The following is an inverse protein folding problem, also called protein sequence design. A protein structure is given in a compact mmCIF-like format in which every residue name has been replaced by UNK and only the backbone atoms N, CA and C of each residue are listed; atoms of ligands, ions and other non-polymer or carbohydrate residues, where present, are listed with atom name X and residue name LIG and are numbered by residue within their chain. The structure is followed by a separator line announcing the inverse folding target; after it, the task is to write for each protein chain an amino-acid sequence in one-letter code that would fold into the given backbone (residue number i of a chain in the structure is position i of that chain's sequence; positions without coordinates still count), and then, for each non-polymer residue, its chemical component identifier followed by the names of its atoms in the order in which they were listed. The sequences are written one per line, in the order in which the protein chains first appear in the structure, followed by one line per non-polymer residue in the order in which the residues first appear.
data_IF_627571695240
#
_entry.id   IF_627571695240
#
_cell.length_a   1.000
_cell.length_b   1.000
_cell.length_c   1.000
_cell.angle_alpha   90.00
_cell.angle_beta   90.00
_cell.angle_gamma   90.00
#
_symmetry.space_group_name_H-M   'P 1'
#
loop_
_entity.id
_entity.type
_entity.pdbx_description
1 polymer ?
#
# COMPACT_ATOMS: atom_id res chain seq x y z
N UNK A 1 8.64 45.45 54.15
CA UNK A 1 9.40 44.95 53.27
C UNK A 1 10.67 45.72 52.59
N UNK A 2 11.76 45.58 52.37
CA UNK A 2 12.54 46.88 51.15
C UNK A 2 12.07 45.84 49.82
N UNK A 3 11.99 46.61 48.93
CA UNK A 3 11.50 46.65 47.60
C UNK A 3 12.64 46.16 47.12
N UNK A 4 13.89 45.47 47.38
CA UNK A 4 14.76 44.96 47.16
C UNK A 4 14.80 43.68 47.26
N UNK A 5 13.79 42.96 48.12
CA UNK A 5 13.63 41.89 48.36
C UNK A 5 12.75 40.81 47.61
N UNK A 6 11.78 41.89 47.28
CA UNK A 6 10.70 41.28 46.27
C UNK A 6 11.50 41.18 44.61
N UNK A 7 12.10 41.92 43.93
CA UNK A 7 13.55 41.83 43.09
C UNK A 7 14.24 40.75 42.77
N UNK A 8 14.64 39.99 44.05
CA UNK A 8 15.05 39.34 44.43
C UNK A 8 14.70 37.70 44.17
N UNK A 9 13.46 37.66 44.81
CA UNK A 9 12.54 36.85 44.63
C UNK A 9 11.92 36.66 43.59
N UNK A 10 11.89 37.89 42.42
CA UNK A 10 11.40 37.48 40.92
C UNK A 10 12.23 36.85 40.03
N UNK A 11 13.86 37.36 40.65
CA UNK A 11 14.88 37.13 39.06
C UNK A 11 14.86 35.24 39.82
N UNK A 12 14.91 34.63 40.42
CA UNK A 12 15.22 33.20 41.71
C UNK A 12 13.97 32.54 40.89
N UNK A 13 12.43 33.26 40.69
CA UNK A 13 11.48 32.46 39.95
C UNK A 13 12.14 32.58 38.21
N UNK A 14 12.17 33.36 37.97
CA UNK A 14 12.80 33.61 36.44
C UNK A 14 13.88 32.15 36.15
N UNK A 15 14.77 32.11 37.02
CA UNK A 15 15.86 31.50 37.17
C UNK A 15 15.57 29.75 36.59
N UNK A 16 14.00 29.41 38.02
CA UNK A 16 13.27 28.62 37.83
C UNK A 16 12.58 28.19 36.15
N UNK A 17 12.50 28.92 35.88
CA UNK A 17 11.69 28.66 34.58
C UNK A 17 12.76 28.42 33.58
N UNK A 18 13.54 28.89 33.78
CA UNK A 18 14.64 28.88 32.55
C UNK A 18 15.50 27.39 32.33
N UNK A 19 15.95 26.91 33.95
CA UNK A 19 16.16 25.75 34.05
C UNK A 19 15.01 24.54 33.81
N UNK A 20 13.81 24.65 34.15
CA UNK A 20 12.62 24.23 33.62
C UNK A 20 13.25 23.91 32.13
N UNK A 21 12.69 24.73 31.60
CA UNK A 21 12.11 24.98 30.01
C UNK A 21 13.95 24.26 28.99
N UNK A 22 14.76 24.96 29.92
CA UNK A 22 16.04 24.08 29.12
C UNK A 22 15.80 22.84 29.31
N UNK A 23 15.29 21.80 30.99
CA UNK A 23 15.61 20.35 30.81
C UNK A 23 14.53 19.66 30.28
N UNK A 24 13.55 20.51 29.96
CA UNK A 24 12.57 20.26 28.59
C UNK A 24 12.82 20.06 27.05
N UNK A 25 13.83 20.94 27.05
CA UNK A 25 14.39 20.82 25.97
C UNK A 25 15.24 20.33 25.45
N UNK A 26 15.93 19.76 26.32
CA UNK A 26 17.11 18.89 26.40
C UNK A 26 16.43 16.98 26.52
N UNK A 27 15.15 17.04 27.28
CA UNK A 27 14.62 16.46 26.97
C UNK A 27 13.49 15.82 25.84
N UNK A 28 13.64 16.63 25.18
CA UNK A 28 12.85 16.83 23.91
C UNK A 28 13.93 16.04 22.96
N UNK A 29 14.71 16.94 22.44
CA UNK A 29 16.26 16.53 21.95
C UNK A 29 16.50 15.11 22.42
N UNK A 30 17.00 14.28 23.23
CA UNK A 30 17.21 12.96 23.82
C UNK A 30 16.10 12.09 23.30
N UNK A 31 14.65 12.51 23.30
CA UNK A 31 13.78 11.54 22.75
C UNK A 31 13.58 11.90 20.92
N UNK A 32 13.39 12.78 20.16
CA UNK A 32 13.93 12.92 19.13
C UNK A 32 15.04 12.15 18.78
N UNK A 33 16.29 12.43 19.55
CA UNK A 33 17.31 11.22 19.09
C UNK A 33 17.42 9.64 18.86
N UNK A 34 16.78 9.34 20.03
CA UNK A 34 16.40 8.18 20.23
C UNK A 34 15.69 7.71 19.19
N UNK A 35 14.55 8.22 18.56
CA UNK A 35 13.54 8.21 17.67
C UNK A 35 13.83 7.85 16.17
N UNK A 36 14.84 8.88 15.86
CA UNK A 36 15.85 8.94 14.75
C UNK A 36 16.52 7.64 14.76
N UNK A 37 17.59 7.13 15.64
CA UNK A 37 18.03 5.98 15.95
C UNK A 37 17.55 4.93 15.67
N UNK A 38 16.43 4.66 16.04
CA UNK A 38 15.64 3.94 15.81
C UNK A 38 14.54 3.67 14.45
N UNK A 39 14.46 4.64 13.95
CA UNK A 39 13.99 4.93 12.50
C UNK A 39 15.13 4.45 11.33
N UNK A 40 16.37 5.04 11.56
CA UNK A 40 17.42 4.46 11.03
C UNK A 40 17.69 2.88 11.03
N UNK A 41 17.87 2.76 12.33
CA UNK A 41 18.16 1.19 12.18
C UNK A 41 17.41 0.17 11.44
N UNK A 42 15.97 0.63 11.49
CA UNK A 42 15.15 -0.61 10.80
C UNK A 42 15.06 0.33 8.99
N UNK A 43 15.56 0.92 8.65
CA UNK A 43 15.85 1.99 7.37
C UNK A 43 16.97 1.01 7.04
N UNK A 44 17.76 0.93 7.57
CA UNK A 44 19.37 0.03 7.41
C UNK A 44 18.99 -1.18 7.12
N UNK A 45 18.17 -1.67 8.09
CA UNK A 45 17.76 -3.53 8.29
C UNK A 45 17.05 -3.68 6.95
N UNK A 46 16.21 -2.92 6.67
CA UNK A 46 15.10 -2.93 5.50
C UNK A 46 15.93 -2.87 4.05
N UNK A 47 17.28 -1.91 4.05
CA UNK A 47 18.15 -1.74 2.98
C UNK A 47 18.70 -2.74 2.77
N UNK A 48 19.43 -3.42 3.64
CA UNK A 48 20.48 -4.83 3.64
C UNK A 48 18.96 -6.12 3.02
N UNK A 49 18.30 -6.52 3.75
CA UNK A 49 16.90 -7.40 3.34
C UNK A 49 17.14 -6.96 2.11
N UNK A 50 16.99 -5.77 1.49
CA UNK A 50 16.17 -5.19 0.52
C UNK A 50 17.52 -6.12 -0.77
N UNK A 51 19.21 -5.64 -0.01
CA UNK A 51 19.80 -5.33 -1.18
C UNK A 51 20.08 -7.21 -0.96
N UNK A 52 20.22 -8.25 -0.20
CA UNK A 52 20.05 -9.42 0.04
C UNK A 52 19.25 -10.09 -0.75
N UNK A 53 18.01 -9.61 -1.67
CA UNK A 53 16.71 -9.91 -2.10
C UNK A 53 17.87 -9.97 -3.65
N UNK A 54 18.27 -8.71 -3.45
CA UNK A 54 18.50 -8.21 -5.33
C UNK A 54 20.02 -9.37 -5.66
N UNK A 55 20.72 -9.79 -4.89
CA UNK A 55 22.06 -10.14 -5.12
C UNK A 55 21.44 -11.62 -5.36
N UNK A 56 20.19 -12.18 -5.24
CA UNK A 56 19.81 -13.25 -5.62
C UNK A 56 18.93 -13.37 -7.19
N UNK A 57 19.31 -12.04 -7.55
CA UNK A 57 17.98 -11.63 -9.08
C UNK A 57 18.78 -11.97 -10.27
N UNK A 58 19.68 -13.07 -10.23
CA UNK A 58 20.25 -12.95 -11.73
C UNK A 58 18.90 -13.95 -13.02
N UNK A 59 18.21 -14.31 -12.33
CA UNK A 59 17.03 -15.05 -13.24
C UNK A 59 15.55 -14.51 -12.72
N UNK A 60 15.49 -12.99 -12.11
CA UNK A 60 14.21 -12.66 -11.47
C UNK A 60 13.62 -11.96 -12.31
N UNK A 61 12.15 -12.47 -12.86
CA UNK A 61 11.28 -11.38 -13.74
C UNK A 61 10.59 -10.66 -12.92
N UNK A 62 10.86 -9.04 -13.29
CA UNK A 62 10.09 -8.16 -12.91
C UNK A 62 8.68 -7.82 -13.41
N UNK A 63 7.92 -7.68 -13.17
CA UNK A 63 6.44 -7.62 -13.46
C UNK A 63 5.63 -6.34 -12.96
N UNK A 64 5.26 -5.30 -14.28
CA UNK A 64 4.91 -4.26 -13.49
C UNK A 64 3.44 -4.16 -13.62
N UNK A 65 2.01 -3.69 -12.90
CA UNK A 65 0.70 -4.06 -12.96
C UNK A 65 -0.29 -2.95 -12.54
N UNK A 66 -1.36 -2.69 -13.18
CA UNK A 66 -1.92 -1.70 -12.37
C UNK A 66 -3.44 -2.62 -12.75
N UNK A 67 -4.82 -2.12 -11.66
CA UNK A 67 -5.40 -2.58 -10.98
C UNK A 67 -6.16 -1.49 -12.13
N UNK A 68 -7.13 -1.87 -13.04
CA UNK A 68 -8.00 -0.99 -13.75
C UNK A 68 -9.45 -0.80 -13.15
N UNK A 69 -10.12 -1.79 -12.32
CA UNK A 69 -11.22 -1.18 -11.15
C UNK A 69 -10.54 -0.11 -10.14
N UNK A 70 -9.50 0.47 -9.66
CA UNK A 70 -9.20 1.09 -9.27
C UNK A 70 -8.93 2.41 -10.15
N UNK A 71 -8.29 2.27 -11.27
CA UNK A 71 -7.96 3.77 -12.56
C UNK A 71 -10.09 3.64 -12.69
N UNK A 72 -10.58 3.01 -12.58
CA UNK A 72 -12.07 3.34 -12.93
C UNK A 72 -12.80 3.95 -11.97
N UNK A 73 -11.92 4.27 -11.01
CA UNK A 73 -12.60 5.04 -9.39
C UNK A 73 -11.57 6.46 -9.44
N UNK A 74 -10.73 6.55 -10.54
CA UNK A 74 -9.55 7.57 -10.74
C UNK A 74 -8.90 7.65 -9.36
N UNK A 75 -8.39 6.46 -9.45
CA UNK A 75 -7.50 6.08 -8.28
C UNK A 75 -6.13 5.44 -9.01
N UNK A 76 -5.88 6.17 -9.69
CA UNK A 76 -4.26 5.51 -10.60
C UNK A 76 -2.96 4.65 -9.62
N UNK A 77 -2.68 3.61 -10.11
CA UNK A 77 -1.88 2.76 -8.92
C UNK A 77 -0.94 1.92 -9.69
N UNK A 78 0.07 1.35 -9.34
CA UNK A 78 1.24 0.80 -9.82
C UNK A 78 1.79 0.15 -8.69
N UNK A 79 1.53 -1.26 -9.25
CA UNK A 79 2.53 -2.71 -8.76
C UNK A 79 3.44 -3.11 -9.51
N UNK A 80 4.27 -3.16 -8.63
CA UNK A 80 5.82 -3.92 -8.75
C UNK A 80 5.40 -5.60 -8.08
N UNK A 81 6.03 -6.38 -8.75
CA UNK A 81 6.42 -7.57 -8.78
C UNK A 81 7.84 -8.25 -9.25
N UNK A 82 8.09 -9.40 -7.97
CA UNK A 82 9.82 -9.71 -8.45
C UNK A 82 9.21 -11.19 -8.08
N UNK A 83 9.75 -12.37 -8.84
CA UNK A 83 9.20 -13.41 -8.66
C UNK A 83 11.23 -13.97 -7.84
N UNK A 84 10.44 -14.73 -7.25
CA UNK A 84 11.31 -15.10 -6.24
C UNK A 84 12.04 -16.95 -6.32
N UNK A 85 11.17 -17.46 -6.88
CA UNK A 85 10.68 -18.84 -7.27
C UNK A 85 9.89 -19.11 -7.96
N UNK A 86 9.64 -20.43 -8.57
CA UNK A 86 8.71 -20.52 -9.75
C UNK A 86 7.72 -20.46 -8.81
N UNK A 87 7.18 -20.76 -7.77
CA UNK A 87 5.70 -20.24 -7.40
C UNK A 87 5.61 -20.05 -6.14
N UNK A 88 6.70 -18.69 -6.37
CA UNK A 88 6.64 -17.56 -5.20
C UNK A 88 6.47 -16.34 -5.95
N UNK A 89 6.01 -15.02 -5.31
CA UNK A 89 6.32 -13.88 -5.63
C UNK A 89 6.47 -13.07 -4.49
N UNK A 90 7.17 -11.98 -4.81
CA UNK A 90 6.97 -10.61 -3.94
C UNK A 90 6.36 -9.35 -4.42
N UNK A 91 5.91 -8.42 -4.27
CA UNK A 91 5.13 -7.75 -4.79
C UNK A 91 4.91 -6.20 -3.48
N UNK A 92 4.83 -5.11 -4.32
CA UNK A 92 4.36 -4.05 -3.75
C UNK A 92 3.12 -3.49 -4.66
N UNK A 93 2.06 -2.75 -4.13
CA UNK A 93 1.81 -1.82 -4.70
C UNK A 93 1.22 -0.72 -3.76
N UNK A 94 1.68 0.67 -4.98
CA UNK A 94 0.90 1.68 -4.50
C UNK A 94 -0.45 1.65 -5.26
N UNK A 95 -1.21 3.41 -4.69
CA UNK A 95 -2.06 3.83 -5.30
C UNK A 95 -2.46 5.27 -4.82
N UNK A 96 -3.09 6.40 -5.53
CA UNK A 96 -3.26 7.85 -4.88
C UNK A 96 -4.55 8.04 -5.25
N UNK A 97 -5.36 8.50 -4.50
CA UNK A 97 -6.48 9.87 -5.46
C UNK A 97 -6.21 11.12 -4.32
N UNK A 98 -5.39 11.93 -5.26
CA UNK A 98 -5.66 13.17 -4.69
C UNK A 98 -6.61 14.46 -5.01
N UNK A 99 -7.37 13.82 -5.35
CA UNK A 99 -9.20 15.18 -5.80
C UNK A 99 -9.70 14.53 -5.18
N UNK A 100 -10.71 15.42 -5.25
CA UNK A 100 -12.13 15.65 -5.02
C UNK A 100 -13.03 15.12 -6.02
N UNK A 101 -14.27 13.65 -5.77
CA UNK A 101 -15.33 13.93 -6.44
C UNK A 101 -15.93 15.17 -6.78
N UNK A 102 -16.33 15.94 -6.27
CA UNK A 102 -17.29 17.09 -6.22
C UNK A 102 -17.27 18.24 -4.95
N UNK A 103 -16.19 19.17 -5.70
CA UNK A 103 -16.16 19.94 -5.08
C UNK A 103 -17.39 21.05 -4.40
N UNK A 104 -17.81 21.25 -4.78
CA UNK A 104 -19.78 22.02 -4.53
C UNK A 104 -20.32 21.25 -3.57
N UNK A 105 -20.36 20.14 -3.70
CA UNK A 105 -20.97 18.94 -2.62
C UNK A 105 -19.99 18.64 -1.20
N UNK A 106 -18.97 18.91 -1.75
CA UNK A 106 -17.83 18.89 -0.33
C UNK A 106 -17.27 17.22 -0.12
N UNK A 107 -17.50 16.63 -2.34
CA UNK A 107 -17.63 15.08 -1.71
C UNK A 107 -16.10 14.61 -1.92
N UNK A 108 -15.41 14.00 -0.77
CA UNK A 108 -13.71 13.63 -1.13
C UNK A 108 -13.85 12.05 -1.05
N UNK A 109 -12.90 11.36 -1.95
CA UNK A 109 -12.26 10.19 -1.52
C UNK A 109 -10.88 9.90 -1.79
N UNK A 110 -10.58 11.23 -0.92
CA UNK A 110 -8.69 11.24 -0.76
C UNK A 110 -7.84 10.04 -0.13
N UNK A 111 -7.20 9.36 -0.78
CA UNK A 111 -6.69 8.27 -0.21
C UNK A 111 -5.58 8.22 -0.76
N UNK A 112 -4.09 7.92 -0.06
CA UNK A 112 -3.00 7.20 -0.05
C UNK A 112 -3.16 5.46 0.10
N UNK A 113 -2.41 4.18 -0.64
CA UNK A 113 -2.40 3.39 -0.05
C UNK A 113 -0.59 2.86 -0.57
N UNK A 114 -0.49 1.85 -0.01
CA UNK A 114 0.71 0.85 0.21
C UNK A 114 0.32 -0.55 0.54
N UNK A 115 0.67 -1.30 -0.21
CA UNK A 115 0.03 -2.89 0.07
C UNK A 115 1.26 -3.91 -0.47
N UNK A 116 2.04 -3.92 0.61
CA UNK A 116 3.51 -5.21 0.33
C UNK A 116 2.40 -6.67 0.29
N UNK A 117 2.90 -7.38 -0.45
CA UNK A 117 2.12 -8.71 -0.39
C UNK A 117 2.85 -9.86 -1.10
N UNK A 118 2.09 -11.09 -0.66
CA UNK A 118 3.11 -11.87 -1.44
C UNK A 118 2.42 -13.18 -1.84
N UNK A 119 2.68 -14.01 -3.19
CA UNK A 119 2.02 -14.56 -4.27
C UNK A 119 2.29 -16.05 -3.55
N UNK A 120 1.68 -17.14 -4.09
CA UNK A 120 1.80 -18.67 -3.92
C UNK A 120 1.59 -18.68 -5.66
N UNK A 121 2.03 -19.32 -6.39
CA UNK A 121 1.45 -19.78 -7.70
C UNK A 121 0.85 -20.75 -7.69
N UNK A 122 0.05 -21.26 -8.46
CA UNK A 122 -0.45 -23.36 -8.06
C UNK A 122 -1.31 -23.46 -9.70
N UNK A 123 -1.44 -24.72 -10.00
CA UNK A 123 -1.75 -24.78 -11.05
C UNK A 123 -1.88 -24.57 -12.34
N UNK A 124 -0.76 -24.26 -12.80
CA UNK A 124 0.16 -24.07 -13.96
C UNK A 124 -0.49 -24.81 -15.13
N UNK A 125 -1.19 -24.14 -15.84
CA UNK A 125 -1.87 -24.59 -17.59
C UNK A 125 -0.91 -24.68 -18.26
N UNK A 126 0.13 -25.38 -18.77
CA UNK A 126 1.47 -25.30 -19.69
C UNK A 126 0.25 -26.15 -20.90
N UNK A 127 0.86 -25.23 -22.36
CA UNK A 127 0.33 -26.21 -23.49
C UNK A 127 1.54 -25.88 -24.43
N UNK A 128 1.87 -26.92 -25.11
CA UNK A 128 2.95 -27.29 -25.92
C UNK A 128 2.66 -26.76 -27.27
N UNK A 129 3.34 -25.60 -27.67
CA UNK A 129 3.90 -24.96 -29.23
C UNK A 129 4.45 -25.38 -29.92
N UNK A 130 3.76 -26.56 -30.82
CA UNK A 130 5.07 -27.17 -31.67
C UNK A 130 4.76 -26.32 -33.35
N UNK A 131 6.27 -25.85 -33.41
CA UNK A 131 6.24 -25.14 -34.86
C UNK A 131 6.99 -26.27 -35.44
N UNK A 132 5.76 -26.23 -36.63
CA UNK A 132 6.39 -27.49 -37.90
C UNK A 132 7.13 -26.44 -38.90
N UNK A 133 8.35 -27.15 -39.39
CA UNK A 133 9.24 -26.64 -40.44
C UNK A 133 10.08 -27.49 -40.80
N UNK A 134 10.91 -26.92 -42.27
CA UNK A 134 11.75 -28.50 -42.64
C UNK A 134 13.15 -28.32 -41.53
N UNK A 135 13.36 -29.56 -41.53
CA UNK A 135 14.60 -29.87 -40.43
C UNK A 135 16.14 -29.60 -41.07
N UNK A 136 16.72 -29.27 -40.64
CA UNK A 136 18.04 -29.90 -41.56
C UNK A 136 18.51 -30.70 -42.27
N UNK A 137 17.65 -31.88 -41.90
CA UNK A 137 18.26 -33.06 -42.99
C UNK A 137 17.24 -33.07 -43.95
N UNK A 138 16.17 -31.94 -44.22
CA UNK A 138 15.48 -31.89 -45.23
C UNK A 138 13.84 -32.58 -44.64
N UNK A 139 13.75 -32.75 -44.18
CA UNK A 139 12.41 -33.56 -43.72
C UNK A 139 11.62 -32.55 -43.00
N UNK A 140 10.37 -32.25 -43.23
CA UNK A 140 9.75 -31.78 -42.98
C UNK A 140 8.58 -32.30 -41.16
N UNK A 141 8.44 -31.27 -40.21
CA UNK A 141 8.32 -32.29 -39.33
C UNK A 141 8.35 -30.95 -38.09
N UNK A 142 8.34 -31.05 -36.68
CA UNK A 142 8.33 -30.36 -35.46
C UNK A 142 9.62 -29.81 -35.94
N UNK A 143 10.26 -28.63 -35.76
CA UNK A 143 11.47 -27.92 -35.50
C UNK A 143 11.19 -27.44 -34.25
N UNK A 144 10.25 -26.89 -33.40
CA UNK A 144 10.81 -26.34 -31.87
C UNK A 144 9.33 -26.60 -31.20
N UNK A 145 9.67 -27.52 -30.16
CA UNK A 145 8.87 -27.42 -29.07
C UNK A 145 8.91 -26.42 -27.86
N UNK A 146 7.90 -25.97 -27.58
CA UNK A 146 8.25 -24.89 -26.40
C UNK A 146 6.75 -24.83 -25.69
N UNK A 147 7.02 -25.58 -24.36
CA UNK A 147 6.12 -25.09 -23.67
C UNK A 147 5.64 -24.03 -22.64
N UNK A 148 4.63 -23.05 -23.29
CA UNK A 148 4.15 -21.99 -22.74
C UNK A 148 3.04 -22.36 -21.86
N UNK A 149 3.19 -21.26 -20.58
CA UNK A 149 2.16 -21.46 -19.57
C UNK A 149 1.45 -20.38 -19.78
N UNK A 150 -0.06 -20.68 -20.28
CA UNK A 150 -0.85 -19.99 -20.60
C UNK A 150 -2.31 -19.38 -19.42
N UNK A 151 -1.98 -20.33 -18.07
CA UNK A 151 -2.99 -20.14 -17.05
C UNK A 151 -2.24 -20.35 -15.92
N UNK A 152 -2.49 -19.13 -14.57
CA UNK A 152 -2.09 -19.70 -13.37
C UNK A 152 -2.97 -18.87 -12.42
N UNK A 153 -3.08 -19.99 -11.11
CA UNK A 153 -4.04 -19.34 -10.30
C UNK A 153 -2.92 -19.03 -8.78
N UNK A 154 -3.58 -18.26 -8.14
CA UNK A 154 -2.30 -17.64 -7.09
C UNK A 154 -3.09 -17.13 -5.89
N UNK A 155 -2.73 -17.22 -4.77
CA UNK A 155 -2.69 -16.78 -3.57
C UNK A 155 -2.39 -15.60 -3.14
N UNK A 156 -2.81 -14.95 -2.59
CA UNK A 156 -1.68 -13.63 -2.17
C UNK A 156 -2.56 -13.52 -0.56
N UNK A 157 -1.35 -13.05 -0.27
CA UNK A 157 -1.61 -12.54 1.67
C UNK A 157 -0.66 -10.87 1.14
N UNK A 158 -1.46 -9.98 1.96
CA UNK A 158 -1.27 -8.48 1.47
C UNK A 158 -1.72 -7.62 3.13
N UNK A 159 -0.52 -7.28 2.89
CA UNK A 159 -0.37 -5.69 4.26
C UNK A 159 -0.61 -4.56 3.20
N UNK A 160 -1.79 -3.84 4.24
CA UNK A 160 -2.36 -2.75 3.52
C UNK A 160 -1.89 -1.29 4.54
N UNK A 161 -1.44 -0.49 4.15
CA UNK A 161 -1.75 0.69 5.11
C UNK A 161 -2.32 1.51 3.78
N UNK A 162 -3.04 2.67 4.88
CA UNK A 162 -3.79 3.78 3.62
C UNK A 162 -4.21 5.02 4.97
N UNK A 163 -3.97 5.88 4.20
CA UNK A 163 -4.11 7.33 4.96
C UNK A 163 -4.85 7.69 3.67
N UNK A 164 -6.49 8.09 4.51
CA UNK A 164 -7.59 8.42 3.57
C UNK A 164 -8.02 9.72 4.62
N UNK A 165 -9.13 10.62 3.17
CA UNK A 165 -9.62 11.30 4.14
C UNK A 165 -11.06 11.03 2.91
N UNK A 166 -11.94 10.94 3.82
CA UNK A 166 -13.17 10.12 2.97
C UNK A 166 -14.85 10.94 3.43
N UNK A 167 -15.66 11.82 2.76
CA UNK A 167 -16.72 12.06 3.24
C UNK A 167 -17.91 12.79 2.45
N UNK A 168 -18.72 12.78 2.43
CA UNK A 168 -20.40 13.02 1.89
C UNK A 168 -20.17 11.84 0.80
N UNK A 169 -20.22 10.80 0.73
CA UNK A 169 -20.07 9.36 -0.51
C UNK A 169 -20.70 8.53 0.12
N UNK A 170 -21.98 8.23 -0.78
CA UNK A 170 -22.65 6.55 -0.87
C UNK A 170 -21.49 5.94 -1.67
N UNK A 171 -21.13 4.62 -0.48
CA UNK A 171 -20.80 3.24 -1.03
C UNK A 171 -21.53 2.41 -1.07
N UNK A 172 -21.73 2.03 -2.16
CA UNK A 172 -22.32 0.88 -2.70
C UNK A 172 -22.54 -0.50 -1.39
N UNK A 173 -23.79 -0.80 -1.28
CA UNK A 173 -24.32 -1.61 -0.43
C UNK A 173 -23.90 -1.34 0.97
N UNK A 174 -24.14 -0.09 0.83
CA UNK A 174 -24.04 0.77 2.59
C UNK A 174 -23.34 -0.18 3.57
N UNK A 175 -22.16 -0.34 3.36
CA UNK A 175 -21.10 -0.96 4.07
C UNK A 175 -20.40 0.09 5.17
N UNK A 176 -20.61 1.62 4.91
CA UNK A 176 -20.40 2.52 5.48
C UNK A 176 -21.01 3.50 5.72
N UNK A 177 -21.83 3.82 6.29
CA UNK A 177 -23.38 4.64 6.23
C UNK A 177 -22.56 5.94 6.93
N UNK A 178 -21.63 5.70 8.08
CA UNK A 178 -20.73 7.25 8.50
C UNK A 178 -20.71 8.01 7.48
N UNK A 179 -20.13 7.65 6.16
CA UNK A 179 -19.17 8.41 5.59
C UNK A 179 -20.30 9.14 4.77
N UNK A 180 -21.33 8.88 4.62
CA UNK A 180 -22.25 9.36 4.32
C UNK A 180 -22.60 10.91 4.75
N UNK A 181 -22.45 10.81 5.82
CA UNK A 181 -22.96 12.26 6.47
C UNK A 181 -21.52 13.07 7.45
N UNK A 182 -20.95 12.09 7.54
CA UNK A 182 -18.94 12.93 8.00
C UNK A 182 -18.18 12.57 7.27
N UNK A 183 -17.50 13.31 7.49
CA UNK A 183 -16.01 13.08 6.86
C UNK A 183 -15.13 13.01 7.84
N UNK A 184 -14.72 11.68 7.83
CA UNK A 184 -13.66 10.76 8.15
C UNK A 184 -12.20 11.49 7.79
N UNK A 185 -11.40 11.53 8.45
CA UNK A 185 -9.53 11.31 8.30
C UNK A 185 -8.63 10.72 8.61
N UNK A 186 -8.26 9.85 8.53
CA UNK A 186 -7.44 9.14 9.78
C UNK A 186 -6.51 8.30 8.65
N UNK A 187 -6.15 7.48 9.12
CA UNK A 187 -5.14 5.75 8.98
C UNK A 187 -5.71 4.26 9.03
N UNK A 188 -4.97 4.11 8.49
CA UNK A 188 -5.93 2.36 8.29
C UNK A 188 -4.23 1.80 8.36
N UNK A 189 -4.73 0.44 8.98
CA UNK A 189 -3.65 -0.72 8.68
C UNK A 189 -4.49 -1.87 8.38
N UNK A 190 -4.18 -2.81 7.58
CA UNK A 190 -5.07 -3.82 7.26
C UNK A 190 -4.20 -4.90 7.29
N UNK A 191 -4.50 -6.40 6.86
CA UNK A 191 -4.41 -7.78 6.80
C UNK A 191 -5.50 -8.44 5.85
N UNK A 192 -5.04 -9.15 4.80
CA UNK A 192 -5.83 -9.80 3.72
C UNK A 192 -5.35 -10.69 3.20
N UNK A 193 -6.16 -11.22 2.30
CA UNK A 193 -6.19 -12.39 1.55
C UNK A 193 -6.71 -12.53 0.07
N UNK A 194 -6.39 -12.96 -1.14
CA UNK A 194 -7.05 -13.13 -2.16
C UNK A 194 -6.65 -14.11 -2.69
N UNK A 195 -7.73 -14.50 -3.48
CA UNK A 195 -7.46 -15.68 -4.70
C UNK A 195 -7.50 -14.88 -6.17
N UNK A 196 -6.50 -15.33 -6.94
CA UNK A 196 -6.45 -14.67 -8.47
C UNK A 196 -6.31 -15.72 -9.24
N UNK A 197 -6.66 -15.36 -10.90
CA UNK A 197 -6.38 -15.91 -11.62
C UNK A 197 -6.01 -15.12 -13.11
N UNK A 198 -4.33 -15.72 -13.88
CA UNK A 198 -3.82 -14.91 -14.01
C UNK A 198 -3.97 -16.03 -16.17
N UNK A 199 -4.30 -15.12 -16.44
CA UNK A 199 -4.31 -15.47 -17.87
C UNK A 199 -3.10 -14.85 -18.82
N UNK A 200 -2.00 -15.57 -19.72
CA UNK A 200 -0.88 -15.13 -19.85
C UNK A 200 -1.31 -15.12 -21.54
N UNK A 201 -1.48 -13.59 -21.96
CA UNK A 201 -1.79 -13.17 -23.21
C UNK A 201 -0.81 -13.28 -24.21
N UNK A 202 0.67 -12.86 -23.94
CA UNK A 202 1.52 -12.87 -24.45
C UNK A 202 3.10 -12.94 -23.66
N UNK A 203 4.14 -13.07 -24.25
CA UNK A 203 5.17 -13.43 -23.70
C UNK A 203 5.45 -12.21 -22.69
N UNK A 204 5.28 -10.87 -22.49
CA UNK A 204 5.02 -9.69 -21.57
C UNK A 204 3.72 -9.42 -21.01
N UNK A 205 2.81 -9.86 -21.48
CA UNK A 205 1.51 -9.42 -20.91
C UNK A 205 0.47 -10.19 -20.24
N UNK A 206 -0.09 -9.76 -19.32
CA UNK A 206 -1.38 -10.74 -18.67
C UNK A 206 -2.19 -10.37 -17.96
N UNK A 207 -3.25 -10.95 -17.69
CA UNK A 207 -4.16 -10.21 -17.52
C UNK A 207 -4.69 -11.06 -15.94
N UNK A 208 -5.22 -10.51 -15.11
CA UNK A 208 -5.44 -11.11 -13.92
C UNK A 208 -6.85 -10.70 -13.27
N UNK A 209 -7.79 -11.19 -12.86
CA UNK A 209 -8.84 -11.16 -12.07
C UNK A 209 -8.46 -11.76 -10.63
N UNK A 210 -8.96 -10.72 -9.50
CA UNK A 210 -8.62 -11.12 -8.12
C UNK A 210 -9.68 -10.49 -7.34
N UNK A 211 -9.99 -11.78 -6.46
CA UNK A 211 -11.18 -11.24 -5.50
C UNK A 211 -10.22 -11.70 -3.47
N UNK A 212 -10.45 -11.01 -2.96
CA UNK A 212 -10.90 -11.65 -1.52
C UNK A 212 -11.38 -10.69 -0.50
N UNK A 213 -10.41 -10.41 1.04
CA UNK A 213 -10.93 -9.69 1.81
C UNK A 213 -9.98 -9.32 3.08
N UNK A 214 -9.69 -8.04 3.36
CA UNK A 214 -8.96 -7.63 4.35
C UNK A 214 -9.56 -7.16 5.55
N UNK A 215 -9.02 -7.74 7.07
CA UNK A 215 -9.68 -6.80 7.97
C UNK A 215 -8.61 -6.09 8.41
N UNK A 216 -9.04 -5.28 8.82
CA UNK A 216 -8.16 -3.40 8.98
C UNK A 216 -8.69 -2.86 10.11
N UNK A 217 -8.25 -1.98 10.79
CA UNK A 217 -7.95 -1.14 12.20
C UNK A 217 -7.95 0.05 11.57
N UNK A 218 -9.16 0.99 11.63
CA UNK A 218 -8.59 2.31 11.35
C UNK A 218 -9.07 3.03 12.53
N UNK A 219 -8.27 4.32 12.47
CA UNK A 219 -8.26 5.06 14.02
C UNK A 219 -7.97 6.85 12.73
N UNK A 220 -9.15 7.45 13.21
CA UNK A 220 -9.91 8.45 12.53
C UNK A 220 -10.29 10.01 13.35
N UNK A 221 -9.95 11.33 12.60
CA UNK A 221 -10.77 12.24 13.51
C UNK A 221 -12.18 12.27 12.53
N UNK A 222 -13.37 12.31 12.77
CA UNK A 222 -14.61 12.84 12.42
C UNK A 222 -15.02 14.75 12.41
N UNK A 223 -15.75 14.96 11.16
CA UNK A 223 -15.76 16.43 10.62
C UNK A 223 -17.02 15.85 10.10
N UNK A 224 -17.94 17.23 9.97
CA UNK A 224 -19.18 17.38 9.47
C UNK A 224 -18.45 17.92 7.87
N UNK A 225 -19.78 17.09 6.98
CA UNK A 225 -19.47 17.56 5.69
C UNK A 225 -20.51 18.63 5.57
N UNK A 226 -21.30 19.32 6.10
CA UNK A 226 -22.18 20.66 5.82
C UNK A 226 -21.57 21.84 6.09
N UNK A 227 -20.57 21.81 6.91
CA UNK A 227 -19.99 22.62 7.38
C UNK A 227 -18.31 22.99 7.31
N UNK A 228 -17.42 22.78 6.61
CA UNK A 228 -16.68 22.67 6.43
C UNK A 228 -15.38 22.95 7.79
N UNK A 229 -15.32 21.88 8.08
CA UNK A 229 -13.75 21.73 9.06
C UNK A 229 -14.74 21.83 10.65
N UNK A 230 -15.69 21.63 11.20
CA UNK A 230 -16.27 21.59 12.28
C UNK A 230 -15.64 20.21 12.78
N UNK A 231 -14.81 19.38 13.81
CA UNK A 231 -14.06 18.58 14.49
C UNK A 231 -15.17 18.04 15.37
N UNK A 232 -15.49 17.20 15.11
CA UNK A 232 -16.70 16.22 15.93
C UNK A 232 -15.72 15.46 17.31
N UNK A 233 -14.47 14.70 16.61
CA UNK A 233 -14.13 13.93 17.61
C UNK A 233 -13.37 13.13 17.12
N UNK A 234 -12.58 11.96 18.14
CA UNK A 234 -12.11 10.73 17.28
C UNK A 234 -12.83 9.60 17.43
N UNK A 235 -12.26 8.82 16.51
CA UNK A 235 -12.91 6.97 16.50
C UNK A 235 -12.04 6.02 15.93
N UNK A 236 -12.33 4.57 16.21
CA UNK A 236 -11.72 4.00 15.98
C UNK A 236 -12.40 2.79 15.62
N UNK A 237 -12.24 2.03 14.78
CA UNK A 237 -13.16 1.34 13.88
C UNK A 237 -12.72 0.02 13.47
N UNK A 238 -12.58 -1.45 13.61
CA UNK A 238 -12.15 -2.28 12.86
C UNK A 238 -13.40 -2.21 11.57
N UNK A 239 -12.63 -2.57 10.29
CA UNK A 239 -13.65 -2.99 8.83
C UNK A 239 -12.77 -4.03 8.37
N UNK A 240 -13.90 -4.64 7.71
CA UNK A 240 -14.09 -5.81 6.98
C UNK A 240 -13.89 -4.55 5.43
N UNK A 241 -12.91 -5.48 4.66
CA UNK A 241 -12.30 -4.52 3.20
C UNK A 241 -12.47 -5.58 2.90
N UNK A 242 -13.57 -5.63 1.69
CA UNK A 242 -13.82 -6.33 0.38
C UNK A 242 -12.31 -5.99 -0.71
N UNK A 243 -11.75 -6.80 -1.03
CA UNK A 243 -10.70 -6.66 -2.45
C UNK A 243 -11.46 -6.83 -3.67
N UNK A 244 -11.52 -6.08 -4.76
CA UNK A 244 -11.51 -7.10 -6.01
C UNK A 244 -10.38 -6.24 -7.20
N UNK A 245 -9.72 -6.73 -8.09
CA UNK A 245 -9.09 -6.74 -8.55
C UNK A 245 -9.32 -7.26 -10.00
N UNK A 246 -9.14 -6.33 -11.25
CA UNK A 246 -9.29 -6.55 -12.62
C UNK A 246 -7.60 -6.12 -13.08
N UNK A 247 -6.36 -7.12 -13.12
CA UNK A 247 -4.93 -6.53 -13.18
C UNK A 247 -3.92 -6.41 -14.66
N UNK A 248 -4.26 -5.70 -15.24
CA UNK A 248 -3.11 -5.58 -16.40
C UNK A 248 -1.51 -5.72 -15.58
N UNK A 249 -1.12 -6.74 -16.75
CA UNK A 249 0.30 -6.88 -16.12
C UNK A 249 1.31 -6.95 -17.25
N UNK A 250 2.60 -6.39 -16.88
CA UNK A 250 4.09 -5.81 -17.90
C UNK A 250 5.07 -6.84 -17.75
N UNK A 251 5.31 -7.67 -17.77
CA UNK A 251 6.46 -8.64 -17.22
C UNK A 251 7.70 -8.33 -18.32
N UNK A 252 8.86 -8.05 -17.54
CA UNK A 252 9.87 -7.39 -18.12
C UNK A 252 11.11 -8.67 -17.65
N UNK A 253 11.78 -8.85 -19.05
CA UNK A 253 12.36 -10.14 -18.99
C UNK A 253 14.10 -9.26 -19.09
#
# INVERSE_FOLDING_TARGET
MPEKAKKWCLIEKKCDYYALFYNFCVYLQRQMNLKMHFISRITITVLLLLSLIITRASAQTLALRTNLLYDATLSPNLGAEVRVDSLWSLGVNAGINAWDIDKTKNKKWRHFLISPNVRKYHGLKQDSICIYGTRPDGTFGVVRDSVVTKRARYFEINGIYSHFNVGNTKIPFGLYDAVKHRRLQGDLVALGGKYGYSWILSRDWRVEAEAGVAVGYAWFKEYDCDHCGVYYGKGDRIFLLPQLGINVVYIIN
#
